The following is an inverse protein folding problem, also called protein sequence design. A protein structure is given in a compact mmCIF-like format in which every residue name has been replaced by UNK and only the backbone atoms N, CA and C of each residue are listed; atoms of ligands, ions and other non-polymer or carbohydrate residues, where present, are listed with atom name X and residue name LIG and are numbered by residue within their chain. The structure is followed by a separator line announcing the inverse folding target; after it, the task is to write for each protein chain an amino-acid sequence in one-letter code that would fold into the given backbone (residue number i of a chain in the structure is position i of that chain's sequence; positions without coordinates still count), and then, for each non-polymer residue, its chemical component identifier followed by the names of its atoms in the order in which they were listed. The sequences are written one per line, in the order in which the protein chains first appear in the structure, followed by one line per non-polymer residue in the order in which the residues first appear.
data_IF_087647795864
#
_entry.id   IF_087647795864
#
_cell.length_a   1.000
_cell.length_b   1.000
_cell.length_c   1.000
_cell.angle_alpha   90.00
_cell.angle_beta   90.00
_cell.angle_gamma   90.00
#
_symmetry.space_group_name_H-M   'P 1'
#
loop_
_entity.id
_entity.type
_entity.pdbx_description
1 polymer ?
#
# COMPACT_ATOMS: atom_id res chain seq x y z
N UNK A 1 -3.92 -1.43 8.25
CA UNK A 1 -3.69 -2.66 8.97
C UNK A 1 -2.10 -2.04 9.56
N UNK A 2 -1.67 -2.35 11.00
CA UNK A 2 -0.90 -2.40 11.91
C UNK A 2 -0.04 -3.25 11.94
N UNK A 3 1.60 -2.82 11.85
CA UNK A 3 2.40 -4.18 11.75
C UNK A 3 3.76 -3.82 12.48
N UNK A 4 3.94 -4.98 12.68
CA UNK A 4 5.46 -5.01 13.37
C UNK A 4 6.38 -4.78 12.13
N UNK A 5 6.32 -3.86 11.21
CA UNK A 5 7.25 -4.01 10.47
C UNK A 5 6.99 -2.15 9.83
N UNK A 6 8.40 -1.62 10.19
CA UNK A 6 7.90 -0.24 10.44
C UNK A 6 8.02 0.29 8.74
N UNK A 7 7.27 1.75 8.34
CA UNK A 7 6.85 2.05 7.58
C UNK A 7 5.39 1.65 6.80
N UNK A 8 4.75 0.70 7.35
CA UNK A 8 3.69 0.03 6.93
C UNK A 8 2.43 0.36 7.20
N UNK A 9 2.84 1.23 8.21
CA UNK A 9 1.28 1.56 8.91
C UNK A 9 0.92 3.06 8.31
N UNK A 10 -0.76 2.57 8.00
CA UNK A 10 -1.13 4.22 7.20
C UNK A 10 -2.96 3.01 7.38
N UNK A 11 -3.82 4.48 7.26
CA UNK A 11 -5.55 4.53 7.89
C UNK A 11 -5.90 5.52 6.07
N UNK A 12 -6.79 4.77 5.63
CA UNK A 12 -7.92 5.59 4.57
C UNK A 12 -9.05 6.01 5.35
N UNK A 13 -9.41 6.94 5.38
CA UNK A 13 -10.57 6.95 5.99
C UNK A 13 -11.75 7.41 4.81
N UNK A 14 -12.59 7.02 4.41
CA UNK A 14 -13.75 7.02 2.90
C UNK A 14 -15.04 7.32 3.74
N UNK A 15 -16.05 7.64 3.07
CA UNK A 15 -17.22 7.89 3.15
C UNK A 15 -17.83 7.51 1.31
N UNK A 16 -19.16 6.59 1.49
CA UNK A 16 -19.47 6.34 0.59
C UNK A 16 -20.75 7.39 0.46
N UNK A 17 -20.38 7.59 -1.25
CA UNK A 17 -21.05 8.43 -1.75
C UNK A 17 -22.28 8.41 -3.03
N UNK A 18 -23.71 8.33 -3.20
CA UNK A 18 -24.38 8.26 -4.48
C UNK A 18 -24.13 9.27 -5.03
N UNK A 19 -24.10 9.22 -6.39
CA UNK A 19 -23.90 10.23 -7.01
C UNK A 19 -24.83 9.93 -8.40
N UNK A 20 -25.61 10.18 -9.72
CA UNK A 20 -25.31 10.49 -10.61
C UNK A 20 -25.89 8.38 -10.94
N UNK A 21 -26.47 7.95 -10.09
CA UNK A 21 -26.59 6.33 -10.35
C UNK A 21 -25.54 5.63 -9.89
N UNK A 22 -24.60 5.96 -9.47
CA UNK A 22 -23.21 5.50 -9.21
C UNK A 22 -22.85 5.55 -7.51
N UNK A 23 -21.90 4.68 -6.94
CA UNK A 23 -21.51 4.86 -5.59
C UNK A 23 -20.23 5.14 -6.15
N UNK A 24 -19.42 5.73 -5.31
CA UNK A 24 -18.49 6.05 -5.15
C UNK A 24 -17.65 6.42 -3.77
N UNK A 25 -16.28 6.62 -3.54
CA UNK A 25 -16.01 6.72 -2.61
C UNK A 25 -15.16 8.10 -2.34
N UNK A 26 -15.54 8.67 -1.27
CA UNK A 26 -14.60 9.94 -1.00
C UNK A 26 -13.40 9.99 0.21
N UNK A 27 -12.47 10.78 0.04
CA UNK A 27 -11.47 10.69 0.98
C UNK A 27 -11.96 11.43 2.04
N UNK A 28 -12.24 11.70 3.65
CA UNK A 28 -12.60 12.78 4.09
C UNK A 28 -10.98 13.01 4.96
N UNK A 29 -11.00 14.28 5.06
CA UNK A 29 -10.07 15.62 5.23
C UNK A 29 -10.22 15.61 6.89
N UNK A 30 -9.08 16.06 7.51
CA UNK A 30 -9.24 16.57 8.91
C UNK A 30 -9.98 15.75 10.38
N UNK A 31 -9.42 14.40 9.43
CA UNK A 31 -9.94 13.23 10.67
C UNK A 31 -8.64 13.50 11.87
N UNK A 32 -9.43 13.70 12.91
CA UNK A 32 -7.98 12.93 14.35
C UNK A 32 -8.04 10.75 14.34
N UNK A 33 -7.08 10.86 13.83
CA UNK A 33 -7.08 9.50 13.61
C UNK A 33 -5.59 8.87 14.52
N UNK A 34 -5.96 7.60 15.58
CA UNK A 34 -4.97 7.20 16.22
C UNK A 34 -4.65 6.04 16.96
N UNK A 35 -4.16 5.80 17.10
CA UNK A 35 -4.21 3.60 17.57
C UNK A 35 -3.73 3.73 19.40
N UNK A 36 -4.10 3.04 19.79
CA UNK A 36 -4.26 3.22 21.27
C UNK A 36 -3.64 1.61 21.75
N UNK A 37 -2.87 1.19 22.48
CA UNK A 37 -2.20 0.23 23.04
C UNK A 37 -3.72 0.10 24.70
N UNK A 38 -3.89 -1.05 24.47
CA UNK A 38 -5.24 -1.13 25.42
C UNK A 38 -4.69 -1.34 26.79
N UNK A 39 -3.52 -1.97 26.60
CA UNK A 39 -3.01 -2.13 27.95
C UNK A 39 -2.42 -0.63 28.92
N UNK A 40 -1.18 -0.14 28.28
CA UNK A 40 -0.84 0.88 28.64
C UNK A 40 -1.57 2.23 28.37
N UNK A 41 -2.75 2.06 27.74
CA UNK A 41 -3.61 3.60 27.07
C UNK A 41 -2.30 4.64 26.59
N UNK A 42 -1.26 4.01 25.74
CA UNK A 42 0.02 4.92 25.30
C UNK A 42 -1.19 5.44 24.07
N UNK A 43 -1.18 6.85 23.65
CA UNK A 43 -1.74 6.35 21.70
C UNK A 43 -0.56 7.42 20.91
N UNK A 44 -0.81 6.28 19.76
CA UNK A 44 -0.09 7.29 18.61
C UNK A 44 -0.80 7.84 17.48
N UNK A 45 -0.69 9.01 17.28
CA UNK A 45 -1.32 9.73 16.33
C UNK A 45 -1.01 9.75 15.01
N UNK A 46 -2.20 9.91 13.67
CA UNK A 46 -1.63 9.56 12.68
C UNK A 46 -1.61 11.20 12.41
N UNK A 47 -0.63 11.84 11.15
CA UNK A 47 -0.38 12.48 10.46
C UNK A 47 -1.48 12.32 9.00
N UNK A 48 -1.89 13.53 8.65
CA UNK A 48 -3.04 13.98 7.33
C UNK A 48 -1.72 13.82 6.31
N UNK A 49 -1.80 13.16 5.11
CA UNK A 49 -1.30 13.01 3.60
C UNK A 49 -1.90 13.14 2.93
N UNK A 50 -1.92 13.70 1.61
CA UNK A 50 -2.92 14.28 0.33
C UNK A 50 -4.25 13.15 0.44
N UNK A 51 -3.70 11.89 0.45
CA UNK A 51 -4.57 10.84 0.33
C UNK A 51 -5.20 9.80 1.32
N UNK A 52 -4.25 10.09 2.54
CA UNK A 52 -4.23 8.93 3.73
C UNK A 52 -3.86 9.60 4.70
N UNK A 53 -4.00 8.95 6.23
CA UNK A 53 -3.43 9.11 7.45
C UNK A 53 -2.18 8.57 7.83
N UNK A 54 -1.09 9.03 7.43
CA UNK A 54 0.18 8.15 7.96
C UNK A 54 0.85 8.22 9.61
N UNK A 55 1.37 7.17 9.90
CA UNK A 55 2.43 7.45 11.33
C UNK A 55 3.61 7.26 11.24
N UNK A 56 4.42 7.80 11.94
CA UNK A 56 5.90 7.70 11.95
C UNK A 56 6.76 6.61 11.04
N UNK A 57 7.38 6.69 10.31
CA UNK A 57 8.03 5.62 9.73
C UNK A 57 8.87 4.25 11.07
N UNK A 58 9.31 4.82 12.02
CA UNK A 58 9.70 4.41 12.64
C UNK A 58 8.76 3.78 13.40
N UNK A 59 7.69 3.91 13.42
CA UNK A 59 6.22 2.85 14.46
C UNK A 59 6.17 1.75 14.11
N UNK A 60 6.39 0.82 15.15
CA UNK A 60 5.86 -0.16 15.11
C UNK A 60 4.87 -0.80 16.05
N UNK A 61 4.60 -2.16 15.76
CA UNK A 61 4.19 -2.65 17.02
C UNK A 61 4.67 -3.51 17.42
N UNK A 62 4.45 -4.33 18.69
CA UNK A 62 5.05 -4.87 19.47
C UNK A 62 4.60 -6.33 19.53
N UNK A 63 4.65 -7.92 19.14
CA UNK A 63 4.12 -9.03 19.46
C UNK A 63 3.80 -9.28 21.08
N UNK A 64 2.60 -10.02 20.70
CA UNK A 64 1.96 -9.89 22.57
C UNK A 64 1.02 -8.64 23.00
N UNK A 65 1.39 -7.43 22.44
CA UNK A 65 0.51 -6.99 22.37
C UNK A 65 -1.04 -6.64 22.20
N UNK A 66 -1.48 -6.06 22.88
CA UNK A 66 -3.35 -5.52 22.06
C UNK A 66 -3.11 -3.98 21.48
N UNK A 67 -4.13 -3.65 20.61
CA UNK A 67 -4.05 -2.58 19.87
C UNK A 67 -5.77 -2.28 19.68
N UNK A 68 -6.03 -1.15 19.50
CA UNK A 68 -7.37 -0.23 18.90
C UNK A 68 -7.09 0.73 18.22
N UNK A 69 -8.12 1.03 17.73
CA UNK A 69 -7.94 2.47 16.60
C UNK A 69 -9.46 3.44 16.88
N UNK A 70 -8.66 4.47 16.94
CA UNK A 70 -9.68 5.67 16.95
C UNK A 70 -9.93 6.53 16.05
N UNK A 71 -11.00 6.96 15.42
CA UNK A 71 -10.93 7.71 14.25
C UNK A 71 -12.34 8.72 14.94
N UNK A 72 -11.73 10.09 14.74
CA UNK A 72 -12.82 10.56 15.47
C UNK A 72 -12.92 12.03 14.10
N UNK A 73 -13.88 12.09 13.21
CA UNK A 73 -14.20 12.66 12.16
C UNK A 73 -14.81 13.80 12.62
N UNK A 74 -14.60 15.29 11.26
CA UNK A 74 -14.75 16.80 11.38
C UNK A 74 -16.14 16.72 11.60
N UNK A 75 -16.96 16.19 11.97
CA UNK A 75 -18.53 16.48 12.33
C UNK A 75 -18.68 15.83 14.35
N UNK A 76 -17.93 14.96 14.17
CA UNK A 76 -17.43 15.03 15.69
C UNK A 76 -17.95 13.31 16.12
N UNK A 77 -18.65 13.33 14.97
CA UNK A 77 -18.74 10.88 14.81
C UNK A 77 -17.53 10.49 15.38
N UNK A 78 -17.18 9.52 16.13
CA UNK A 78 -16.48 9.05 16.65
C UNK A 78 -16.32 7.50 16.78
N UNK A 79 -15.87 7.13 16.13
CA UNK A 79 -15.52 5.23 15.77
C UNK A 79 -14.02 4.81 16.29
N UNK A 80 -14.38 3.80 17.08
CA UNK A 80 -13.54 2.44 17.86
C UNK A 80 -13.77 1.29 17.20
N UNK A 81 -12.52 1.07 16.72
CA UNK A 81 -12.55 -0.74 16.93
C UNK A 81 -12.40 -1.44 17.68
N UNK A 82 -12.97 -3.04 17.73
CA UNK A 82 -12.04 -3.71 18.98
C UNK A 82 -10.88 -3.97 19.17
N UNK A 83 -10.23 -4.27 20.05
CA UNK A 83 -8.80 -4.36 20.65
C UNK A 83 -8.36 -5.72 19.59
N UNK A 84 -7.18 -5.92 19.16
CA UNK A 84 -6.71 -6.78 18.45
C UNK A 84 -5.15 -7.42 19.04
N UNK A 85 -5.21 -8.09 19.01
CA UNK A 85 -3.76 -9.26 19.29
C UNK A 85 -2.78 -8.65 18.62
N UNK A 86 -1.46 -8.65 18.74
CA UNK A 86 -0.28 -8.74 17.61
C UNK A 86 0.01 -10.03 18.25
N UNK A 87 0.07 -11.06 17.05
CA UNK A 87 0.39 -12.24 16.94
C UNK A 87 2.08 -12.16 16.95
N UNK A 88 2.50 -13.22 17.07
CA UNK A 88 4.07 -13.80 16.94
C UNK A 88 4.41 -13.57 15.12
N UNK A 89 5.64 -13.28 15.21
CA UNK A 89 6.33 -13.18 13.83
C UNK A 89 6.75 -14.58 13.77
N UNK A 90 6.69 -14.80 12.39
CA UNK A 90 6.94 -15.74 11.87
C UNK A 90 8.59 -15.68 10.73
N UNK A 91 9.46 -15.80 10.17
CA UNK A 91 10.59 -15.24 9.90
C UNK A 91 10.48 -15.99 7.97
N UNK A 92 10.79 -15.59 7.05
CA UNK A 92 10.97 -15.92 5.81
C UNK A 92 12.43 -16.28 5.65
N UNK A 93 12.65 -17.61 5.63
CA UNK A 93 13.95 -18.38 5.42
C UNK A 93 14.47 -17.69 3.70
N UNK A 94 14.00 -17.89 2.62
CA UNK A 94 14.09 -17.62 1.20
C UNK A 94 12.78 -17.06 1.02
N UNK A 95 13.44 -16.12 -0.49
CA UNK A 95 12.51 -15.51 -1.52
C UNK A 95 12.74 -16.17 -3.12
N UNK A 96 12.19 -16.32 -3.80
CA UNK A 96 12.52 -17.32 -4.83
C UNK A 96 11.59 -16.40 -5.74
N UNK A 97 12.14 -15.73 -6.79
CA UNK A 97 11.61 -15.24 -8.65
C UNK A 97 11.45 -16.22 -9.48
N UNK A 98 10.61 -15.76 -10.33
CA UNK A 98 10.24 -16.59 -11.64
C UNK A 98 9.91 -15.69 -12.66
N UNK A 99 10.34 -15.54 -13.66
CA UNK A 99 9.63 -14.64 -15.19
C UNK A 99 9.05 -15.78 -16.00
N UNK A 100 7.98 -15.14 -15.98
CA UNK A 100 7.03 -15.83 -17.44
C UNK A 100 5.88 -14.72 -17.75
N UNK A 101 6.01 -15.07 -19.47
CA UNK A 101 4.84 -14.24 -20.17
C UNK A 101 3.39 -14.35 -20.34
N UNK A 102 3.28 -15.13 -19.45
CA UNK A 102 1.81 -15.51 -19.23
C UNK A 102 1.75 -15.32 -17.59
N UNK A 103 2.02 -14.47 -16.97
CA UNK A 103 1.50 -13.85 -15.41
C UNK A 103 0.19 -14.01 -14.89
N UNK A 104 -0.38 -12.84 -15.43
CA UNK A 104 -1.84 -12.65 -15.47
C UNK A 104 -2.47 -12.47 -16.97
N UNK A 105 -3.95 -12.77 -16.53
CA UNK A 105 -4.50 -12.77 -17.99
C UNK A 105 -5.36 -11.31 -17.64
N UNK A 106 -5.29 -10.62 -18.55
CA UNK A 106 -6.11 -8.71 -18.42
C UNK A 106 -7.19 -9.24 -19.61
N UNK A 107 -8.46 -9.49 -18.59
CA UNK A 107 -9.59 -9.14 -19.79
C UNK A 107 -9.89 -8.17 -20.65
N UNK A 108 -9.78 -7.12 -20.11
CA UNK A 108 -9.55 -5.46 -20.85
C UNK A 108 -9.03 -5.80 -22.45
N UNK A 109 -7.92 -6.29 -21.95
CA UNK A 109 -6.72 -6.43 -23.50
C UNK A 109 -7.16 -7.77 -24.24
N UNK A 110 -7.49 -8.83 -23.61
CA UNK A 110 -7.80 -10.20 -24.06
C UNK A 110 -6.31 -11.08 -24.59
N UNK A 111 -5.44 -10.87 -23.52
CA UNK A 111 -4.02 -11.15 -23.77
C UNK A 111 -3.49 -11.37 -22.37
N UNK A 112 -2.28 -12.09 -21.83
CA UNK A 112 -1.69 -12.09 -20.68
C UNK A 112 -0.20 -11.23 -20.93
N UNK A 113 -0.20 -10.41 -19.64
CA UNK A 113 0.50 -9.68 -18.89
C UNK A 113 1.78 -10.24 -18.55
N UNK A 114 3.06 -10.40 -19.09
CA UNK A 114 4.43 -11.05 -18.63
C UNK A 114 4.49 -10.37 -17.11
N UNK A 115 5.41 -11.01 -16.59
CA UNK A 115 5.91 -10.72 -15.31
C UNK A 115 6.51 -11.10 -14.13
N UNK A 116 6.89 -11.45 -13.23
CA UNK A 116 7.56 -12.26 -11.93
C UNK A 116 6.56 -12.78 -11.12
N UNK A 117 6.88 -13.91 -11.13
CA UNK A 117 5.87 -14.61 -10.17
C UNK A 117 7.44 -14.79 -8.58
N UNK A 118 6.59 -14.36 -7.95
CA UNK A 118 7.50 -14.44 -6.78
C UNK A 118 6.98 -15.28 -5.61
N UNK A 119 7.23 -16.06 -4.92
CA UNK A 119 7.70 -17.24 -3.98
C UNK A 119 8.56 -17.36 -2.72
N UNK A 120 8.36 -17.55 -1.65
CA UNK A 120 8.81 -18.40 -0.40
C UNK A 120 9.17 -19.66 0.21
N UNK A 121 10.11 -19.53 0.89
CA UNK A 121 9.89 -20.44 1.71
C UNK A 121 9.97 -20.24 3.20
N UNK A 122 9.61 -20.94 4.25
CA UNK A 122 9.41 -20.43 5.90
C UNK A 122 8.73 -21.74 6.24
N UNK A 123 9.76 -21.86 7.74
CA UNK A 123 9.27 -22.73 8.58
C UNK A 123 8.22 -22.39 9.61
N UNK A 124 6.96 -23.40 9.15
CA UNK A 124 5.60 -23.48 10.00
C UNK A 124 6.08 -23.51 11.42
N UNK A 125 5.60 -22.80 12.21
CA UNK A 125 5.64 -22.78 13.93
C UNK A 125 4.88 -24.08 14.26
N UNK A 126 5.07 -24.82 15.27
CA UNK A 126 4.47 -26.22 15.66
C UNK A 126 3.69 -25.91 16.86
N UNK A 127 2.12 -26.23 17.09
CA UNK A 127 1.80 -26.18 17.76
C UNK A 127 0.80 -25.20 18.30
N UNK A 128 0.87 -24.27 17.34
CA UNK A 128 0.60 -22.81 17.45
C UNK A 128 -0.64 -22.37 15.96
N UNK A 129 -1.41 -21.86 15.70
CA UNK A 129 -2.50 -21.78 15.01
C UNK A 129 -2.18 -20.49 14.01
N UNK A 130 -1.73 -20.34 12.98
CA UNK A 130 -0.91 -18.91 12.39
C UNK A 130 -1.80 -19.03 10.79
N UNK A 131 -2.11 -17.36 10.71
CA UNK A 131 -3.15 -16.84 9.80
C UNK A 131 -2.20 -15.94 8.92
N UNK A 132 -1.95 -16.28 7.98
CA UNK A 132 -0.87 -15.28 7.02
C UNK A 132 -1.46 -14.59 5.98
N UNK A 133 -1.29 -13.21 6.13
CA UNK A 133 -1.77 -12.04 4.37
C UNK A 133 -0.30 -11.84 4.17
N UNK A 134 -0.20 -12.03 2.79
CA UNK A 134 1.30 -11.89 2.54
C UNK A 134 1.05 -10.38 1.46
N UNK A 135 1.86 -9.58 1.60
CA UNK A 135 2.10 -8.39 0.59
C UNK A 135 2.76 -8.28 0.00
N UNK A 136 3.22 -7.27 -1.08
CA UNK A 136 4.48 -7.08 -1.76
C UNK A 136 4.53 -5.22 -1.93
N UNK A 137 6.30 -4.88 -1.50
CA UNK A 137 6.23 -3.58 -1.96
C UNK A 137 7.13 -3.68 -2.97
N UNK A 138 6.83 -3.06 -4.41
CA UNK A 138 8.05 -3.17 -5.36
C UNK A 138 8.76 -1.75 -5.25
N UNK A 139 9.77 -1.64 -5.20
CA UNK A 139 10.22 -0.31 -5.27
C UNK A 139 11.58 -0.19 -6.65
N UNK A 140 10.69 0.63 -7.16
CA UNK A 140 11.35 1.10 -8.73
C UNK A 140 11.95 2.79 -8.48
N UNK A 141 13.22 2.77 -8.89
CA UNK A 141 14.16 4.14 -8.80
C UNK A 141 13.60 4.79 -10.12
N UNK A 142 13.02 6.22 -9.72
CA UNK A 142 12.05 7.23 -10.49
C UNK A 142 13.12 8.67 -9.92
N UNK A 143 13.21 9.15 -11.29
CA UNK A 143 13.30 10.93 -11.12
C UNK A 143 12.35 11.05 -10.60
N UNK A 144 11.95 12.05 -9.73
CA UNK A 144 10.48 13.17 -9.29
C UNK A 144 10.87 14.55 -9.70
N UNK A 145 9.84 14.92 -10.05
CA UNK A 145 9.61 16.13 -10.76
C UNK A 145 7.94 16.53 -10.13
N UNK A 146 8.24 17.55 -9.10
CA UNK A 146 7.11 17.94 -8.37
C UNK A 146 6.22 19.54 -9.95
N UNK A 147 4.89 19.23 -9.89
CA UNK A 147 4.17 19.54 -11.19
C UNK A 147 3.18 20.94 -10.18
N UNK A 148 3.78 21.91 -10.92
CA UNK A 148 2.64 23.08 -10.36
C UNK A 148 1.51 23.52 -11.68
N UNK A 149 0.47 22.77 -11.33
CA UNK A 149 -0.59 23.61 -12.20
C UNK A 149 -0.70 24.83 -12.04
N UNK A 150 -0.45 25.46 -13.41
CA UNK A 150 -0.36 27.27 -13.49
C UNK A 150 0.38 27.63 -12.12
N UNK A 151 1.60 27.80 -11.83
CA UNK A 151 2.32 27.81 -11.36
C UNK A 151 3.55 27.20 -11.48
N UNK A 152 4.64 28.05 -10.29
CA UNK A 152 5.97 27.69 -10.02
C UNK A 152 6.45 26.66 -8.92
N UNK A 153 7.25 26.18 -8.55
CA UNK A 153 7.95 25.53 -7.93
C UNK A 153 8.92 26.61 -6.82
N UNK A 154 8.98 27.04 -5.92
CA UNK A 154 9.68 27.93 -5.06
C UNK A 154 9.74 27.40 -3.46
N UNK A 155 11.12 27.53 -3.13
CA UNK A 155 10.72 27.44 -1.77
C UNK A 155 9.73 26.43 -0.87
N UNK A 156 10.10 25.08 -1.73
CA UNK A 156 8.84 23.91 -1.10
C UNK A 156 7.26 24.11 -1.58
N UNK A 157 6.98 25.27 -2.14
CA UNK A 157 5.54 25.31 -2.54
C UNK A 157 5.54 25.92 -3.96
N UNK A 158 4.15 25.60 -4.50
CA UNK A 158 4.11 26.03 -5.58
C UNK A 158 2.94 27.55 -5.55
N UNK A 159 4.25 28.38 -6.36
CA UNK A 159 3.17 29.66 -6.46
C UNK A 159 2.61 30.03 -7.88
N UNK A 160 1.39 30.53 -7.57
CA UNK A 160 0.35 30.61 -8.40
C UNK A 160 0.95 31.65 -9.46
N UNK A 161 0.84 31.40 -10.77
CA UNK A 161 1.09 32.26 -12.53
C UNK A 161 -0.17 32.68 -12.90
N UNK A 162 -1.55 32.18 -12.08
CA UNK A 162 -2.60 31.98 -13.09
C UNK A 162 -3.04 33.19 -13.93
N UNK A 163 -2.06 34.18 -13.43
CA UNK A 163 -2.35 35.58 -14.63
C UNK A 163 -1.68 35.97 -15.28
N UNK A 164 -0.25 35.43 -15.44
CA UNK A 164 0.63 34.83 -16.39
C UNK A 164 0.38 34.07 -17.85
N UNK A 165 -0.04 35.00 -19.02
CA UNK A 165 -0.34 34.19 -19.95
C UNK A 165 0.33 33.43 -20.45
N UNK A 166 1.79 33.85 -20.32
CA UNK A 166 2.82 32.63 -20.65
C UNK A 166 2.95 31.45 -20.11
N UNK A 167 2.27 31.28 -18.48
CA UNK A 167 2.29 30.64 -17.40
C UNK A 167 1.82 28.88 -18.05
N UNK A 168 2.72 27.99 -18.87
CA UNK A 168 2.13 26.54 -19.16
C UNK A 168 2.29 25.80 -18.21
N UNK A 169 2.47 25.06 -18.06
CA UNK A 169 2.76 23.75 -16.76
C UNK A 169 4.95 23.58 -17.14
N UNK A 170 5.30 24.40 -16.09
CA UNK A 170 6.30 24.91 -16.04
C UNK A 170 7.52 23.93 -14.75
N UNK A 171 8.21 22.98 -15.13
CA UNK A 171 9.45 22.94 -14.15
C UNK A 171 10.15 23.67 -14.12
N UNK A 172 10.65 24.05 -12.89
CA UNK A 172 11.23 25.56 -12.56
C UNK A 172 12.67 25.14 -11.96
N UNK A 173 12.50 23.58 -12.13
CA UNK A 173 13.61 23.16 -11.04
C UNK A 173 14.29 21.80 -12.07
N UNK A 174 15.94 21.56 -11.18
CA UNK A 174 15.89 19.98 -11.84
C UNK A 174 15.26 18.44 -11.05
N UNK A 175 15.01 17.76 -12.31
CA UNK A 175 14.33 16.97 -11.73
C UNK A 175 15.57 15.31 -11.63
N UNK A 176 16.54 15.58 -10.55
CA UNK A 176 17.45 15.14 -10.26
C UNK A 176 17.75 14.19 -8.74
N UNK A 177 16.10 14.69 -7.91
CA UNK A 177 16.37 13.82 -6.80
C UNK A 177 15.66 12.45 -7.38
N UNK A 178 16.87 11.61 -6.57
CA UNK A 178 15.93 10.07 -6.74
C UNK A 178 14.91 10.12 -5.89
N UNK A 179 13.83 9.36 -6.23
CA UNK A 179 12.94 9.21 -5.69
C UNK A 179 12.75 7.50 -6.13
N UNK A 180 12.12 6.44 -5.23
CA UNK A 180 11.44 5.24 -5.57
C UNK A 180 9.73 5.02 -4.87
N UNK A 181 9.28 4.83 -6.14
CA UNK A 181 7.58 4.84 -6.51
C UNK A 181 7.89 3.28 -5.46
N UNK A 182 6.86 3.49 -4.89
CA UNK A 182 6.49 1.85 -4.62
C UNK A 182 4.92 1.64 -5.00
N UNK A 183 5.27 0.11 -5.22
CA UNK A 183 4.46 -0.15 -6.29
C UNK A 183 3.48 -1.41 -5.11
N UNK A 184 2.52 -1.84 -4.81
CA UNK A 184 1.69 -2.61 -3.88
C UNK A 184 0.94 -3.92 -4.62
N UNK A 185 1.18 -4.86 -4.00
CA UNK A 185 0.20 -6.06 -5.24
C UNK A 185 -1.57 -5.72 -4.71
N UNK A 186 -2.13 -5.84 -5.94
CA UNK A 186 -3.67 -6.12 -5.98
C UNK A 186 -4.00 -7.18 -5.19
N UNK A 187 -3.83 -8.12 -5.31
CA UNK A 187 -4.47 -9.48 -4.87
C UNK A 187 -4.18 -9.59 -3.72
N UNK A 188 -5.09 -9.92 -2.51
CA UNK A 188 -5.43 -10.82 -1.31
C UNK A 188 -4.99 -12.12 -1.35
N UNK A 189 -3.69 -12.17 -0.50
CA UNK A 189 -3.10 -13.27 -0.54
C UNK A 189 -2.70 -13.99 0.45
N UNK A 190 -3.22 -14.83 0.67
CA UNK A 190 -3.61 -15.75 2.30
C UNK A 190 -3.11 -17.49 2.30
N UNK A 191 -2.42 -17.55 3.62
CA UNK A 191 -2.32 -19.10 4.10
C UNK A 191 -2.79 -19.29 5.03
N UNK A 192 -3.08 -20.26 5.88
CA UNK A 192 -3.29 -20.60 7.06
C UNK A 192 -2.62 -22.05 7.09
N UNK A 193 -2.02 -22.82 8.26
CA UNK A 193 -1.28 -23.51 9.05
C UNK A 193 -2.53 -25.34 9.01
N UNK A 194 -3.84 -25.01 8.57
CA UNK A 194 -4.27 -26.11 8.91
C UNK A 194 -4.09 -27.60 8.71
N UNK A 195 -3.56 -27.74 7.94
CA UNK A 195 -2.79 -28.80 6.97
C UNK A 195 -1.54 -28.78 7.16
N UNK A 196 -0.50 -28.06 7.02
CA UNK A 196 0.86 -27.61 7.29
C UNK A 196 1.54 -27.18 8.90
N UNK A 197 0.93 -27.36 10.05
CA UNK A 197 1.89 -26.92 10.86
C UNK A 197 3.03 -27.57 11.76
N UNK A 198 3.34 -27.12 11.66
CA UNK A 198 5.32 -27.33 12.49
C UNK A 198 6.05 -27.70 10.85
N UNK A 199 5.07 -28.10 9.66
CA UNK A 199 6.39 -28.68 8.38
C UNK A 199 6.85 -27.26 8.02
N UNK A 200 7.67 -27.93 6.44
CA UNK A 200 8.82 -26.77 6.03
C UNK A 200 7.96 -26.73 4.80
N UNK A 201 7.31 -25.12 4.52
CA UNK A 201 6.75 -24.70 3.36
C UNK A 201 7.80 -23.95 2.49
N UNK A 202 7.59 -24.63 1.37
CA UNK A 202 8.26 -24.62 0.16
C UNK A 202 7.98 -24.42 -1.15
N UNK A 203 8.34 -23.01 -1.96
CA UNK A 203 7.69 -22.21 -3.09
C UNK A 203 6.24 -21.85 -2.73
N UNK A 204 6.29 -21.17 -1.94
CA UNK A 204 4.34 -20.63 -1.69
C UNK A 204 4.46 -19.17 -2.58
N UNK A 205 3.94 -19.10 -3.42
CA UNK A 205 3.72 -18.40 -4.23
C UNK A 205 3.20 -17.52 -3.60
N UNK A 206 3.35 -16.05 -3.28
CA UNK A 206 3.04 -14.81 -2.70
C UNK A 206 2.78 -13.30 -3.21
N UNK A 207 3.43 -13.52 -4.80
CA UNK A 207 3.80 -12.19 -5.61
C UNK A 207 2.97 -12.51 -6.91
N UNK A 208 2.86 -11.32 -7.37
CA UNK A 208 2.57 -11.25 -8.95
C UNK A 208 2.67 -10.20 -8.90
N UNK A 209 3.91 -9.81 -9.78
CA UNK A 209 4.49 -8.45 -9.97
C UNK A 209 4.90 -8.23 -11.48
N UNK A 210 4.07 -7.69 -12.17
CA UNK A 210 3.75 -7.69 -13.63
C UNK A 210 5.14 -6.58 -14.16
N UNK A 211 5.13 -6.83 -15.72
CA UNK A 211 6.66 -6.53 -16.11
C UNK A 211 5.95 -4.92 -16.82
N UNK A 212 6.01 -3.71 -16.33
CA UNK A 212 5.81 -2.29 -17.33
C UNK A 212 6.31 -1.87 -17.37
N UNK A 213 8.02 -1.97 -17.13
CA UNK A 213 8.80 -1.30 -17.68
C UNK A 213 10.25 -2.01 -17.95
N UNK A 214 11.06 -1.98 -17.98
CA UNK A 214 13.17 -2.66 -18.32
C UNK A 214 13.56 -2.05 -16.69
N UNK A 215 12.97 -1.16 -16.17
CA UNK A 215 13.56 -0.73 -14.62
C UNK A 215 13.66 -1.80 -13.60
N UNK A 216 14.90 -1.65 -13.22
CA UNK A 216 14.84 -2.64 -11.86
C UNK A 216 14.07 -2.45 -10.63
N UNK A 217 13.31 -4.01 -10.20
CA UNK A 217 12.60 -3.25 -9.21
C UNK A 217 13.01 -4.30 -8.01
N UNK A 218 13.19 -3.64 -6.55
CA UNK A 218 13.57 -4.05 -5.50
C UNK A 218 11.74 -4.74 -4.96
N UNK A 219 11.92 -5.88 -4.67
CA UNK A 219 10.37 -6.77 -4.39
C UNK A 219 10.52 -6.90 -2.73
N UNK A 220 10.23 -6.61 -1.78
CA UNK A 220 10.03 -6.65 -0.57
C UNK A 220 8.58 -7.53 -0.28
N UNK A 221 8.16 -8.63 0.09
CA UNK A 221 7.56 -9.41 0.89
C UNK A 221 7.04 -9.09 1.97
N UNK A 222 6.21 -9.28 2.40
CA UNK A 222 5.87 -8.81 3.90
C UNK A 222 4.98 -10.26 4.30
N UNK A 223 5.46 -10.98 4.98
CA UNK A 223 4.88 -12.31 5.56
C UNK A 223 4.01 -11.47 7.09
N UNK A 224 2.82 -11.03 6.83
CA UNK A 224 2.03 -10.67 8.08
C UNK A 224 1.13 -11.94 8.42
N UNK A 225 1.69 -12.41 9.92
CA UNK A 225 0.53 -13.05 10.69
C UNK A 225 -0.60 -11.86 11.20
N UNK A 226 -1.42 -12.80 11.19
CA UNK A 226 -2.54 -12.35 11.47
C UNK A 226 -3.52 -13.06 12.67
N UNK A 227 -5.15 -12.28 13.14
CA UNK A 227 -5.65 -13.21 14.13
C UNK A 227 -6.60 -14.14 13.25
N UNK A 228 -7.27 -14.89 13.54
CA UNK A 228 -8.19 -16.07 13.12
C UNK A 228 -9.38 -15.49 12.61
N UNK A 229 -9.68 -14.14 13.23
CA UNK A 229 -10.80 -13.31 12.99
C UNK A 229 -10.83 -12.17 11.89
N UNK A 230 -9.44 -11.78 11.66
CA UNK A 230 -9.05 -10.85 10.58
C UNK A 230 -8.50 -12.11 9.21
N UNK A 231 -7.97 -12.82 9.26
CA UNK A 231 -7.96 -13.90 8.06
C UNK A 231 -9.39 -14.11 8.03
N UNK A 232 -10.36 -14.33 8.39
CA UNK A 232 -11.65 -14.61 8.56
C UNK A 232 -12.30 -13.67 7.16
N UNK A 233 -12.41 -12.27 7.88
CA UNK A 233 -12.50 -11.21 7.30
C UNK A 233 -11.95 -10.72 6.36
N UNK A 234 -10.68 -10.91 5.71
CA UNK A 234 -9.96 -10.73 4.59
C UNK A 234 -10.14 -11.88 3.58
N UNK A 235 -10.25 -13.29 3.69
CA UNK A 235 -10.87 -14.70 3.05
C UNK A 235 -12.39 -14.29 2.32
N UNK A 236 -13.38 -13.35 3.39
CA UNK A 236 -14.55 -12.88 2.65
C UNK A 236 -14.26 -12.23 1.61
N UNK A 237 -13.27 -10.77 1.74
CA UNK A 237 -13.24 -9.68 0.81
C UNK A 237 -12.73 -10.71 -0.46
N UNK A 238 -11.45 -11.47 0.05
CA UNK A 238 -11.32 -12.27 -1.44
C UNK A 238 -12.21 -12.92 -1.97
N UNK A 239 -12.68 -13.98 -1.37
CA UNK A 239 -14.21 -14.42 -1.85
C UNK A 239 -15.04 -13.32 -2.30
N UNK A 240 -15.34 -12.50 -2.12
CA UNK A 240 -16.36 -11.66 -3.08
C UNK A 240 -15.77 -11.16 -4.11
N UNK A 241 -14.25 -10.73 -4.05
CA UNK A 241 -13.90 -10.00 -5.05
C UNK A 241 -13.27 -11.32 -6.26
N UNK A 242 -13.08 -12.55 -6.29
CA UNK A 242 -13.29 -13.54 -6.86
C UNK A 242 -14.42 -14.21 -7.67
N UNK A 243 -15.37 -14.18 -6.63
CA UNK A 243 -17.30 -14.66 -7.44
C UNK A 243 -17.78 -13.56 -7.93
N UNK A 244 -17.42 -12.12 -7.63
CA UNK A 244 -18.01 -11.18 -8.58
C UNK A 244 -18.25 -11.41 -9.81
N UNK A 245 -18.00 -12.16 -10.56
CA UNK A 245 -17.95 -12.47 -12.25
C UNK A 245 -18.74 -13.64 -12.64
N UNK A 246 -19.98 -13.56 -12.55
CA UNK A 246 -21.06 -14.44 -13.11
C UNK A 246 -22.30 -14.85 -12.82
N UNK A 247 -23.32 -15.18 -13.45
CA UNK A 247 -24.63 -15.01 -13.43
C UNK A 247 -24.81 -16.22 -12.44
N UNK A 248 -24.00 -16.67 -11.44
CA UNK A 248 -24.22 -17.88 -10.54
C UNK A 248 -23.16 -17.38 -9.35
N UNK A 249 -22.95 -16.27 -9.18
CA UNK A 249 -22.49 -15.75 -8.25
C UNK A 249 -22.75 -15.87 -6.52
N UNK A 250 -23.03 -16.55 -5.63
CA UNK A 250 -23.30 -16.69 -4.41
C UNK A 250 -23.92 -15.15 -3.74
N UNK A 251 -24.66 -15.13 -2.96
CA UNK A 251 -24.61 -14.02 -2.23
C UNK A 251 -24.15 -13.53 -1.31
N UNK A 252 -23.27 -12.23 -1.60
CA UNK A 252 -22.40 -11.74 -1.24
C UNK A 252 -22.35 -11.89 0.34
N UNK A 253 -21.49 -12.83 1.54
CA UNK A 253 -21.28 -13.03 3.26
C UNK A 253 -21.67 -11.08 3.24
N UNK A 254 -22.31 -11.17 4.43
CA UNK A 254 -21.62 -9.88 4.83
C UNK A 254 -20.85 -9.47 5.71
N UNK A 255 -20.30 -8.59 5.09
CA UNK A 255 -18.49 -8.03 5.79
C UNK A 255 -19.01 -7.07 6.89
N UNK A 256 -18.41 -8.07 7.79
CA UNK A 256 -18.57 -7.27 9.40
C UNK A 256 -17.26 -6.64 9.65
N UNK A 257 -17.15 -6.17 9.75
CA UNK A 257 -15.46 -5.13 10.28
C UNK A 257 -15.78 -5.21 12.43
N UNK A 258 -14.76 -4.82 12.61
CA UNK A 258 -14.83 -4.32 13.86
C UNK A 258 -14.61 -3.17 14.45
N UNK A 259 -15.10 -1.99 13.49
CA UNK A 259 -15.05 -0.89 14.41
C UNK A 259 -17.37 -0.70 14.68
N UNK A 260 -17.28 0.42 15.33
CA UNK A 260 -18.22 0.63 16.17
C UNK A 260 -18.75 1.86 16.03
N UNK A 261 -19.11 2.87 15.85
CA UNK A 261 -19.90 4.38 16.20
C UNK A 261 -19.73 4.41 17.63
N UNK A 262 -19.09 5.18 19.04
CA UNK A 262 -18.91 5.02 20.14
C UNK A 262 -20.36 5.74 20.72
N UNK A 263 -21.08 6.81 19.79
CA UNK A 263 -22.13 7.77 20.15
C UNK A 263 -23.97 6.61 19.14
N UNK A 264 -23.62 5.51 18.57
CA UNK A 264 -24.52 5.73 17.75
C UNK A 264 -24.32 4.01 17.12
N UNK A 265 -25.18 3.32 17.69
CA UNK A 265 -24.92 1.73 17.17
C UNK A 265 -25.61 1.47 15.87
N UNK A 266 -26.19 2.22 15.44
CA UNK A 266 -27.08 2.29 14.11
C UNK A 266 -26.57 2.64 13.09
N UNK A 267 -25.23 3.44 13.40
CA UNK A 267 -24.44 3.81 12.46
C UNK A 267 -23.59 2.88 11.58
N UNK A 268 -23.90 2.59 10.62
CA UNK A 268 -22.80 1.31 9.75
C UNK A 268 -21.40 1.89 9.64
N UNK A 269 -20.65 1.53 9.61
CA UNK A 269 -19.57 1.39 9.55
C UNK A 269 -18.62 0.09 8.95
N UNK A 270 -18.16 0.29 7.51
CA UNK A 270 -17.58 -0.69 6.96
C UNK A 270 -15.44 -0.33 7.31
N UNK A 271 -15.26 -1.90 7.25
CA UNK A 271 -13.78 -1.66 7.73
C UNK A 271 -13.29 -2.14 8.82
N UNK A 272 -12.01 -2.76 9.06
CA UNK A 272 -11.53 -3.48 9.98
C UNK A 272 -9.94 -3.05 10.28
N UNK A 273 -10.07 -2.58 11.81
CA UNK A 273 -8.41 -2.70 12.49
C UNK A 273 -8.21 -4.18 12.16
N UNK A 274 -7.01 -4.12 11.62
CA UNK A 274 -5.78 -5.17 12.05
C UNK A 274 -4.51 -5.00 12.81
N UNK A 275 -4.32 -5.24 13.56
CA UNK A 275 -2.74 -5.39 13.73
C UNK A 275 -1.84 -6.64 13.65
N UNK A 276 -0.64 -6.82 13.26
CA UNK A 276 -0.43 -8.01 12.39
C UNK A 276 1.30 -8.19 12.88
N UNK A 277 2.04 -9.13 13.19
CA UNK A 277 3.13 -9.29 13.36
C UNK A 277 3.69 -10.17 12.24
N UNK A 278 4.77 -9.00 11.22
CA UNK A 278 5.48 -9.51 10.19
C UNK A 278 7.01 -9.52 10.29
N UNK A 279 7.44 -9.87 9.59
CA UNK A 279 8.76 -10.35 8.45
C UNK A 279 8.78 -9.83 7.34
N UNK A 280 9.68 -9.26 6.88
CA UNK A 280 9.95 -8.77 5.27
C UNK A 280 11.20 -9.74 4.81
N UNK A 281 11.30 -9.50 3.58
CA UNK A 281 12.51 -10.23 2.86
C UNK A 281 12.37 -9.56 1.08
N UNK A 282 13.74 -9.34 0.86
CA UNK A 282 13.43 -8.66 -0.43
C UNK A 282 14.38 -9.20 -1.50
N UNK A 283 14.12 -9.34 -2.47
CA UNK A 283 14.69 -9.10 -4.19
C UNK A 283 15.00 -8.34 -5.18
N UNK A 284 16.46 -8.49 -5.26
CA UNK A 284 16.16 -7.04 -6.54
C UNK A 284 16.47 -7.88 -7.64
N UNK A 285 15.52 -7.41 -8.64
CA UNK A 285 15.03 -8.64 -9.66
C UNK A 285 15.18 -7.14 -10.93
N UNK A 286 16.70 -7.91 -11.90
CA UNK A 286 17.59 -7.10 -12.75
C UNK A 286 16.33 -7.53 -13.81
N UNK A 287 16.10 -6.68 -14.52
CA UNK A 287 14.87 -6.29 -15.77
C UNK A 287 15.43 -5.91 -17.31
N UNK A 288 16.62 -5.19 -16.83
CA UNK A 288 17.24 -4.71 -18.28
C UNK A 288 17.63 -5.83 -19.68
N UNK A 289 17.47 -7.11 -19.08
CA UNK A 289 18.16 -7.99 -20.00
C UNK A 289 16.57 -8.94 -20.61
N UNK A 290 15.30 -8.49 -20.28
CA UNK A 290 14.33 -8.83 -20.46
C UNK A 290 13.78 -8.93 -21.84
N UNK A 291 13.48 -9.25 -22.98
CA UNK A 291 12.90 -9.43 -23.97
C UNK A 291 11.23 -9.55 -23.81
N UNK A 292 10.62 -9.18 -23.56
CA UNK A 292 9.26 -9.42 -23.46
C UNK A 292 8.94 -7.92 -24.27
N UNK A 293 7.71 -8.07 -24.52
CA UNK A 293 6.27 -6.81 -25.35
C UNK A 293 5.94 -6.42 -23.82
N UNK A 294 5.49 -5.10 -23.24
CA UNK A 294 5.31 -4.27 -22.25
C UNK A 294 4.51 -3.27 -22.85
N UNK A 295 3.12 -3.20 -22.32
CA UNK A 295 2.69 -1.63 -22.41
C UNK A 295 3.15 -0.45 -20.98
N UNK A 296 4.34 -0.06 -21.39
CA UNK A 296 4.65 1.20 -20.67
C UNK A 296 3.39 1.50 -19.96
N UNK A 297 3.37 1.65 -18.42
CA UNK A 297 2.36 2.73 -17.37
C UNK A 297 2.59 3.84 -18.78
N UNK A 298 1.28 4.63 -18.70
CA UNK A 298 1.21 5.66 -18.95
C UNK A 298 1.85 6.71 -18.16
N UNK A 299 3.04 7.27 -18.66
CA UNK A 299 4.42 7.86 -18.00
C UNK A 299 3.58 9.05 -18.98
N UNK A 300 2.90 10.12 -17.66
CA UNK A 300 2.76 11.37 -18.24
C UNK A 300 3.94 12.24 -18.83
N UNK A 301 3.70 12.89 -20.13
CA UNK A 301 4.91 13.32 -20.38
C UNK A 301 5.36 14.46 -19.79
N UNK A 302 6.93 13.87 -19.69
CA UNK A 302 7.57 15.16 -19.10
C UNK A 302 7.81 16.13 -19.43
N UNK A 303 7.03 17.17 -18.63
CA UNK A 303 7.24 18.27 -19.23
C UNK A 303 8.50 18.93 -19.91
N UNK A 304 8.61 19.24 -21.16
CA UNK A 304 9.76 19.78 -21.08
C UNK A 304 10.67 20.97 -20.29
N UNK A 305 11.99 20.67 -19.94
CA UNK A 305 12.66 21.58 -19.34
C UNK A 305 12.73 22.87 -20.08
N UNK A 306 11.76 24.11 -19.94
CA UNK A 306 11.95 25.16 -21.01
C UNK A 306 13.45 25.59 -20.87
N UNK A 307 13.67 25.51 -22.04
CA UNK A 307 15.37 26.15 -22.85
C UNK A 307 15.55 27.84 -22.05
N UNK A 308 16.37 28.10 -22.25
CA UNK A 308 16.86 29.55 -21.49
C UNK A 308 16.23 30.47 -21.61
N UNK A 309 16.17 31.49 -20.64
CA UNK A 309 16.92 31.14 -19.10
C UNK A 309 16.06 30.99 -17.95
N UNK A 310 16.44 30.19 -17.48
CA UNK A 310 15.42 29.39 -15.96
C UNK A 310 15.37 30.78 -15.05
N UNK A 311 14.03 31.63 -14.66
CA UNK A 311 13.96 32.50 -13.61
C UNK A 311 14.81 32.02 -12.41
N UNK A 312 15.52 33.15 -11.82
CA UNK A 312 16.88 33.52 -10.63
C UNK A 312 15.81 33.71 -9.94
N UNK A 313 15.47 33.01 -8.40
CA UNK A 313 16.59 32.05 -8.06
C UNK A 313 15.60 30.35 -8.40
N UNK A 314 16.46 29.54 -8.67
CA UNK A 314 16.46 28.55 -9.47
C UNK A 314 16.28 27.63 -8.40
N UNK A 315 14.95 26.58 -8.28
CA UNK A 315 15.19 26.26 -6.94
C UNK A 315 16.13 24.64 -7.61
N UNK A 316 17.06 23.87 -7.21
CA UNK A 316 18.19 22.84 -7.58
C UNK A 316 17.12 21.63 -7.57
N UNK A 317 15.97 21.82 -6.87
CA UNK A 317 15.78 20.24 -7.20
C UNK A 317 14.52 20.32 -5.99
N UNK A 318 13.51 19.38 -6.49
CA UNK A 318 12.13 19.07 -5.89
C UNK A 318 12.16 18.20 -4.99
N UNK A 319 12.12 18.33 -3.63
CA UNK A 319 11.88 17.13 -2.89
C UNK A 319 11.07 15.74 -3.11
N UNK A 320 11.91 14.65 -2.98
CA UNK A 320 11.12 13.53 -2.80
C UNK A 320 9.70 13.21 -2.21
N UNK A 321 8.51 13.44 -1.91
CA UNK A 321 7.36 13.85 -1.05
C UNK A 321 7.16 12.02 -0.40
N UNK A 322 7.52 11.94 0.63
CA UNK A 322 7.29 11.24 1.55
C UNK A 322 5.91 10.58 1.60
N UNK A 323 5.57 9.16 1.23
CA UNK A 323 3.99 8.96 1.38
C UNK A 323 3.69 7.18 1.22
N UNK A 324 2.95 6.87 0.63
CA UNK A 324 2.42 5.61 0.87
C UNK A 324 3.10 4.69 -0.32
N UNK A 325 2.90 5.89 -1.94
CA UNK A 325 3.20 5.49 -2.96
C UNK A 325 4.80 5.81 -3.64
N UNK A 326 5.39 6.73 -2.41
CA UNK A 326 6.59 7.44 -2.62
C UNK A 326 7.64 7.39 -1.47
N UNK A 327 9.04 6.98 -1.66
CA UNK A 327 9.94 7.29 -0.42
C UNK A 327 11.62 7.83 -0.98
N UNK A 328 11.94 8.85 -0.82
CA UNK A 328 13.11 9.51 -1.26
C UNK A 328 14.46 8.37 -0.60
N UNK A 329 13.96 7.25 0.43
CA UNK A 329 14.78 6.58 1.05
C UNK A 329 14.78 5.38 0.81
N UNK A 330 16.09 5.36 0.34
CA UNK A 330 16.83 4.43 -0.20
C UNK A 330 16.44 2.92 0.31
N UNK A 331 15.92 2.17 -0.53
CA UNK A 331 14.97 0.86 0.08
C UNK A 331 16.73 -0.18 0.41
N UNK A 332 16.45 -0.63 1.82
CA UNK A 332 17.45 -2.07 1.73
C UNK A 332 17.81 -2.93 1.20
N UNK A 333 18.70 -3.40 0.66
CA UNK A 333 19.22 -4.24 -0.60
C UNK A 333 19.07 -4.06 -2.19
N UNK A 334 18.92 -2.47 -2.54
CA UNK A 334 18.64 -2.07 -4.05
C UNK A 334 20.44 -2.15 -4.64
N UNK A 335 21.33 -2.32 -3.85
CA UNK A 335 23.05 -2.44 -4.84
C UNK A 335 22.56 -4.05 -5.59
#
# INVERSE_FOLDING_TARGET
MASTIPGTTYVNVKKTIFEYGRYSSRFISGCNVKIINSETQEAVYFVETESNYFVSRDFKLTPGSRWEMEVLLPNGKRYRSESELVPNEVPVDKIHERFTEELIYDEALGKYIAGHEVSIDFQEPKNEENFYYFQYRGFEKELYCKRCDYGIYRSGECVSQINNPLAKDYYTYLCDQSCWKINYNEEISLFDDEFTNGKAIRNLKVGRVPFYSNSDILVEILQLNITRKAFKYFKTIKDIVDNNSGFNAPLPSALIGNFYNVNDSEDPVLGRFTAAAGKSKSILIKRGGINAIFEAEYQYPQPELLGDPLPNPITYSAPCIEGRYRTAIKPLEWD
#
